data_IF_618688825921
#
_entry.id   IF_618688825921
#
_cell.length_a   1.000
_cell.length_b   1.000
_cell.length_c   1.000
_cell.angle_alpha   90.00
_cell.angle_beta   90.00
_cell.angle_gamma   90.00
#
_symmetry.space_group_name_H-M   'P 1'
#
loop_
_entity.id
_entity.type
_entity.pdbx_description
1 polymer ?
#
# COMPACT_ATOMS: atom_id res chain seq x y z
N UNK A 1 0.58 -48.47 -26.00
CA UNK A 1 0.26 -48.35 -24.07
C UNK A 1 1.65 -47.49 -23.53
N UNK A 2 2.87 -47.87 -23.90
CA UNK A 2 3.78 -47.49 -23.18
C UNK A 2 4.21 -46.48 -23.57
N UNK A 3 3.86 -45.46 -24.78
CA UNK A 3 4.00 -44.04 -25.18
C UNK A 3 3.10 -43.24 -24.72
N UNK A 4 2.33 -43.58 -24.62
CA UNK A 4 0.81 -42.67 -24.22
C UNK A 4 0.86 -42.93 -22.68
N UNK A 5 0.95 -43.75 -22.19
CA UNK A 5 1.78 -43.43 -20.48
C UNK A 5 2.73 -42.11 -19.72
N UNK A 6 4.04 -42.10 -20.74
CA UNK A 6 4.92 -41.38 -21.01
C UNK A 6 4.24 -39.99 -21.24
N UNK A 7 3.59 -39.57 -22.34
CA UNK A 7 2.90 -38.30 -22.55
C UNK A 7 2.00 -37.84 -21.74
N UNK A 8 1.25 -38.94 -20.96
CA UNK A 8 0.22 -37.97 -19.83
C UNK A 8 1.10 -37.56 -18.67
N UNK A 9 2.14 -38.50 -18.29
CA UNK A 9 3.39 -38.09 -17.35
C UNK A 9 3.91 -36.79 -17.50
N UNK A 10 4.66 -36.79 -18.53
CA UNK A 10 4.66 -35.07 -19.36
C UNK A 10 3.99 -33.80 -19.13
N UNK A 11 2.63 -34.08 -19.48
CA UNK A 11 1.54 -33.59 -19.28
C UNK A 11 1.27 -32.80 -18.35
N UNK A 12 1.25 -34.08 -17.43
CA UNK A 12 1.02 -33.71 -15.70
C UNK A 12 2.11 -32.98 -15.42
N UNK A 13 3.40 -33.37 -15.43
CA UNK A 13 4.48 -32.84 -14.82
C UNK A 13 4.99 -31.43 -15.54
N UNK A 14 4.65 -30.96 -17.06
CA UNK A 14 4.99 -29.56 -17.48
C UNK A 14 3.87 -28.75 -16.78
N UNK A 15 2.46 -29.16 -16.66
CA UNK A 15 1.26 -28.61 -16.32
C UNK A 15 1.63 -28.09 -14.45
N UNK A 16 2.01 -29.15 -14.07
CA UNK A 16 2.27 -28.71 -12.53
C UNK A 16 3.48 -27.70 -12.56
N UNK A 17 4.66 -27.58 -13.60
CA UNK A 17 5.65 -27.22 -13.59
C UNK A 17 5.63 -25.58 -13.74
N UNK A 18 4.06 -25.26 -14.71
CA UNK A 18 3.92 -24.44 -15.32
C UNK A 18 2.57 -23.26 -14.39
N UNK A 19 2.05 -23.93 -13.15
CA UNK A 19 0.91 -23.71 -11.96
C UNK A 19 2.63 -23.27 -10.83
N UNK A 20 2.79 -23.89 -10.45
CA UNK A 20 4.55 -23.36 -9.42
C UNK A 20 5.11 -22.25 -9.88
N UNK A 21 5.30 -21.98 -11.37
CA UNK A 21 6.14 -21.18 -11.80
C UNK A 21 5.31 -19.68 -11.91
N UNK A 22 3.62 -20.03 -12.54
CA UNK A 22 2.74 -18.96 -12.39
C UNK A 22 2.92 -18.54 -10.48
N UNK A 23 2.39 -19.22 -9.99
CA UNK A 23 2.59 -19.12 -7.98
C UNK A 23 3.88 -18.61 -7.78
N UNK A 24 4.55 -18.74 -8.00
CA UNK A 24 5.95 -17.80 -7.65
C UNK A 24 5.81 -16.29 -8.85
N UNK A 25 5.29 -16.58 -9.44
CA UNK A 25 5.07 -15.36 -9.66
C UNK A 25 3.98 -13.97 -9.73
N UNK A 26 3.46 -14.63 -9.27
CA UNK A 26 2.84 -13.76 -8.36
C UNK A 26 3.00 -13.63 -6.95
N UNK A 27 3.65 -14.06 -6.50
CA UNK A 27 4.52 -14.27 -5.06
C UNK A 27 5.51 -12.98 -4.89
N UNK A 28 5.86 -12.88 -6.02
CA UNK A 28 7.00 -12.36 -6.64
C UNK A 28 6.79 -10.92 -6.47
N UNK A 29 5.51 -10.80 -7.41
CA UNK A 29 5.02 -9.81 -7.78
C UNK A 29 4.06 -8.62 -6.96
N UNK A 30 3.24 -9.64 -6.30
CA UNK A 30 2.07 -9.12 -5.73
C UNK A 30 2.97 -7.91 -4.42
N UNK A 31 3.95 -8.42 -3.39
CA UNK A 31 4.58 -6.98 -2.78
C UNK A 31 5.00 -5.75 -3.75
N UNK A 32 5.19 -5.92 -5.41
CA UNK A 32 5.38 -4.53 -5.39
C UNK A 32 4.03 -3.77 -5.58
N UNK A 33 3.03 -4.77 -6.40
CA UNK A 33 1.67 -3.92 -6.77
C UNK A 33 1.37 -3.38 -4.85
N UNK A 34 1.55 -4.09 -3.77
CA UNK A 34 1.16 -3.40 -2.58
C UNK A 34 1.91 -1.95 -2.38
N UNK A 35 3.06 -1.93 -2.67
CA UNK A 35 4.09 -1.36 -2.23
C UNK A 35 3.45 0.31 -3.60
N UNK A 36 3.28 -0.23 -5.02
CA UNK A 36 2.38 0.95 -5.52
C UNK A 36 1.41 1.45 -4.94
N UNK A 37 0.60 0.51 -4.76
CA UNK A 37 -0.86 1.01 -4.28
C UNK A 37 -0.46 2.20 -3.12
N UNK A 38 0.49 1.43 -1.98
CA UNK A 38 1.10 1.98 -1.01
C UNK A 38 1.69 3.43 -0.91
N UNK A 39 2.53 3.41 -2.19
CA UNK A 39 3.49 5.16 -2.64
C UNK A 39 1.74 5.99 -3.11
N UNK A 40 1.38 5.45 -4.14
CA UNK A 40 0.02 6.34 -4.22
C UNK A 40 -0.82 6.91 -3.91
N UNK A 41 -1.49 6.01 -2.85
CA UNK A 41 -2.34 6.32 -1.69
C UNK A 41 -1.78 7.61 -1.17
N UNK A 42 -0.11 7.50 -0.55
CA UNK A 42 0.68 8.69 0.01
C UNK A 42 0.44 9.83 -0.48
N UNK A 43 0.84 9.54 -1.82
CA UNK A 43 1.11 10.69 -2.58
C UNK A 43 -0.53 11.72 -2.92
N UNK A 44 -1.50 11.29 -3.48
CA UNK A 44 -2.81 11.54 -2.58
C UNK A 44 -3.15 12.21 -1.67
N UNK A 45 -2.85 11.52 -0.97
CA UNK A 45 -2.86 12.41 0.84
C UNK A 45 -2.02 13.58 0.94
N UNK A 46 -0.73 13.94 0.63
CA UNK A 46 0.30 14.83 0.76
C UNK A 46 -0.85 15.87 -0.65
N UNK A 47 -1.02 15.15 -1.37
CA UNK A 47 -1.87 16.61 -2.22
C UNK A 47 -3.06 16.85 -1.88
N UNK A 48 -4.20 16.01 -1.09
CA UNK A 48 -5.30 16.62 -0.35
C UNK A 48 -4.66 17.70 0.63
N UNK A 49 -4.07 17.50 1.33
CA UNK A 49 -3.03 18.15 2.85
C UNK A 49 -2.74 19.71 1.76
N UNK A 50 -1.86 19.34 0.74
CA UNK A 50 -1.66 20.59 0.37
C UNK A 50 -2.27 21.60 -0.47
N UNK A 51 -3.91 20.99 -0.78
CA UNK A 51 -5.25 21.25 -1.79
C UNK A 51 -6.04 22.21 -0.01
N UNK A 52 -5.54 21.92 1.26
CA UNK A 52 -6.51 22.41 2.05
C UNK A 52 -7.19 21.37 2.48
N UNK A 53 -7.25 20.13 2.29
CA UNK A 53 -8.10 19.02 2.59
C UNK A 53 -8.29 19.14 4.29
N UNK A 54 -8.84 18.97 5.33
CA UNK A 54 -8.48 18.18 6.52
C UNK A 54 -8.23 16.96 6.55
N UNK A 55 -7.09 16.51 7.00
CA UNK A 55 -6.54 15.13 7.14
C UNK A 55 -7.21 14.56 8.51
N UNK A 56 -7.58 13.45 8.94
CA UNK A 56 -8.06 13.04 10.51
C UNK A 56 -7.03 12.01 10.35
N UNK A 57 -6.02 11.99 11.15
CA UNK A 57 -4.53 11.05 11.32
C UNK A 57 -4.38 10.45 12.59
N UNK A 58 -4.52 9.30 12.60
CA UNK A 58 -4.29 8.57 13.95
C UNK A 58 -2.62 8.11 13.65
N UNK A 59 -2.42 8.55 15.43
CA UNK A 59 -1.12 8.33 16.22
C UNK A 59 -1.19 7.73 17.10
N UNK A 60 -0.31 7.10 17.92
CA UNK A 60 -0.58 5.52 18.67
C UNK A 60 -1.20 5.89 19.83
N UNK A 61 -1.57 7.49 20.34
CA UNK A 61 -2.13 7.17 21.44
C UNK A 61 -3.56 8.61 21.19
N UNK A 62 -3.54 8.89 20.10
CA UNK A 62 -4.46 9.88 19.28
C UNK A 62 -5.15 9.46 18.09
N UNK A 63 -6.28 10.63 18.09
CA UNK A 63 -6.70 10.69 16.62
C UNK A 63 -7.04 12.32 16.44
N UNK A 64 -6.56 12.62 15.06
CA UNK A 64 -5.89 14.41 15.59
C UNK A 64 -6.31 14.90 13.96
N UNK A 65 -7.36 16.09 14.12
CA UNK A 65 -7.61 16.47 12.40
C UNK A 65 -6.15 17.38 12.09
N UNK A 66 -5.63 16.99 11.60
CA UNK A 66 -4.56 18.35 10.90
C UNK A 66 -4.94 19.09 9.05
N UNK A 67 -4.89 20.18 9.41
CA UNK A 67 -5.15 21.19 8.09
C UNK A 67 -3.43 21.71 8.16
N UNK A 68 -3.66 22.25 6.76
CA UNK A 68 -2.35 23.11 6.40
C UNK A 68 -2.69 24.28 6.67
N UNK A 69 -3.92 25.19 7.03
CA UNK A 69 -4.44 26.18 7.55
C UNK A 69 -4.03 26.56 9.39
N UNK A 70 -4.28 25.16 9.54
CA UNK A 70 -3.73 25.47 11.54
C UNK A 70 -2.16 25.26 11.60
N UNK A 71 -1.35 25.54 10.36
CA UNK A 71 0.24 25.88 10.23
C UNK A 71 0.87 24.20 10.30
N UNK A 72 0.06 22.75 10.53
CA UNK A 72 0.65 21.93 10.30
C UNK A 72 1.15 21.39 8.70
N UNK A 73 2.42 20.41 9.18
CA UNK A 73 3.25 19.81 7.98
C UNK A 73 3.25 18.56 7.81
N UNK A 74 2.87 18.06 7.10
CA UNK A 74 3.06 16.69 6.76
C UNK A 74 4.26 16.18 5.95
N UNK A 75 5.15 15.27 6.57
CA UNK A 75 6.75 15.38 6.74
C UNK A 75 6.83 13.90 6.26
N UNK A 76 6.37 13.00 5.70
CA UNK A 76 5.65 11.93 4.77
C UNK A 76 5.23 10.81 6.59
N UNK A 77 6.01 10.30 7.32
CA UNK A 77 4.98 9.59 8.11
C UNK A 77 4.83 10.37 9.41
N UNK A 78 5.21 11.90 9.29
CA UNK A 78 5.24 12.40 10.50
C UNK A 78 4.28 13.96 10.40
N UNK A 79 3.57 13.89 11.25
CA UNK A 79 2.77 15.83 11.47
C UNK A 79 4.08 16.56 12.54
N UNK A 80 4.09 17.53 11.74
CA UNK A 80 5.22 18.62 12.18
C UNK A 80 4.60 19.89 12.61
N UNK A 81 4.68 20.40 13.67
CA UNK A 81 4.19 21.51 14.22
C UNK A 81 4.79 22.78 15.30
N UNK A 82 5.20 23.35 14.80
CA UNK A 82 6.40 24.21 15.70
C UNK A 82 7.44 23.25 15.43
N UNK A 83 8.12 23.22 16.84
CA UNK A 83 9.03 22.23 17.43
C UNK A 83 8.40 20.28 17.47
N UNK A 84 7.19 20.27 17.47
CA UNK A 84 6.82 18.98 18.03
C UNK A 84 6.58 18.07 16.56
N UNK A 85 7.12 16.75 16.38
CA UNK A 85 7.07 16.13 15.43
C UNK A 85 6.22 14.73 15.92
N UNK A 86 5.49 14.08 15.30
CA UNK A 86 4.48 13.23 15.94
C UNK A 86 4.98 12.22 14.56
N UNK A 87 4.76 11.21 15.08
CA UNK A 87 4.88 9.93 13.95
C UNK A 87 3.05 9.73 13.81
N UNK A 88 2.91 9.23 12.60
CA UNK A 88 1.61 8.85 12.03
C UNK A 88 1.63 7.14 11.82
N UNK A 89 0.44 6.56 12.20
CA UNK A 89 0.16 5.31 11.71
C UNK A 89 -0.90 5.10 10.20
N UNK A 90 -1.83 6.14 10.34
CA UNK A 90 -2.38 6.10 9.22
C UNK A 90 -3.24 7.57 8.88
N UNK A 91 -3.92 8.45 7.84
CA UNK A 91 -4.40 9.56 7.55
C UNK A 91 -5.45 9.24 6.93
N UNK A 92 -6.49 9.75 6.97
CA UNK A 92 -7.93 9.71 5.41
C UNK A 92 -7.89 11.51 5.53
N UNK A 93 -8.32 11.17 4.39
CA UNK A 93 -9.05 12.48 4.46
C UNK A 93 -10.65 12.83 5.41
N UNK A 94 -10.95 14.21 6.17
CA UNK A 94 -11.79 13.96 6.64
C UNK A 94 -13.05 14.19 5.60
N UNK A 95 -13.93 12.92 5.39
CA UNK A 95 -15.28 12.91 4.86
C UNK A 95 -16.12 13.91 5.25
N UNK A 96 -16.36 15.26 4.86
CA UNK A 96 -16.95 16.27 5.45
C UNK A 96 -18.54 15.54 5.58
N UNK A 97 -19.33 16.16 6.69
CA UNK A 97 -20.69 15.79 7.15
C UNK A 97 -21.59 16.50 5.78
#
# INVERSE_FOLDING_TARGET
>A
MENEKRRIKYFIVNTKVQMEFFIICIIALLPIVLLYFHLNFRNELINDFNNNKILTCKTRELILDVSKEDNYVLDDYYIVKGETKISISKCEVKEGD
#
